data_IF_763744233821
#
_entry.id   IF_763744233821
#
_cell.length_a   1.000
_cell.length_b   1.000
_cell.length_c   1.000
_cell.angle_alpha   90.00
_cell.angle_beta   90.00
_cell.angle_gamma   90.00
#
_symmetry.space_group_name_H-M   'P 1'
#
loop_
_entity.id
_entity.type
_entity.pdbx_description
1 polymer ?
#
# COMPACT_ATOMS: atom_id res chain seq x y z
N UNK A 1 9.75 -3.48 -1.70
CA UNK A 1 10.98 -1.61 -1.62
C UNK A 1 10.26 -0.98 -0.90
N UNK A 2 10.70 -0.15 0.33
CA UNK A 2 10.44 1.30 1.01
C UNK A 2 10.48 2.26 0.94
N UNK A 3 10.14 3.08 0.88
CA UNK A 3 10.42 4.80 0.70
C UNK A 3 11.87 5.03 2.01
N UNK A 4 12.53 6.12 1.97
CA UNK A 4 12.74 6.67 3.07
C UNK A 4 11.75 7.50 3.65
N UNK A 5 11.64 7.50 5.23
CA UNK A 5 10.74 8.50 6.00
C UNK A 5 10.62 10.04 4.72
N UNK A 6 10.04 10.32 4.81
CA UNK A 6 9.82 11.92 3.61
C UNK A 6 10.17 12.99 4.88
N UNK A 7 10.78 13.68 4.27
CA UNK A 7 11.36 15.43 4.71
C UNK A 7 10.30 16.29 4.82
N UNK A 8 8.86 15.65 5.99
CA UNK A 8 8.09 16.56 6.08
C UNK A 8 6.56 15.20 5.54
N UNK A 9 5.69 15.41 5.03
CA UNK A 9 4.51 14.68 4.55
C UNK A 9 3.78 14.86 3.37
N UNK A 10 3.25 13.61 2.86
CA UNK A 10 2.40 14.27 1.76
C UNK A 10 1.40 13.99 2.01
N UNK A 11 0.30 15.19 1.52
CA UNK A 11 -1.04 15.28 1.86
C UNK A 11 -1.89 14.87 0.60
N UNK A 12 -2.57 13.55 1.28
CA UNK A 12 -3.35 13.00 -0.06
C UNK A 12 -5.07 13.46 0.55
N UNK A 13 -4.91 14.49 1.24
CA UNK A 13 -6.83 14.72 1.76
C UNK A 13 -7.46 14.68 0.42
N UNK A 14 -6.72 15.35 -0.20
CA UNK A 14 -7.55 15.62 -1.54
C UNK A 14 -8.05 14.85 -3.26
N UNK A 15 -7.58 13.26 -2.64
CA UNK A 15 -7.43 12.73 -3.38
C UNK A 15 -8.39 11.04 -2.59
N UNK A 16 -8.98 10.47 -3.37
CA UNK A 16 -9.74 9.15 -2.63
C UNK A 16 -8.97 7.58 -3.55
N UNK A 17 -7.85 7.80 -4.08
CA UNK A 17 -7.28 6.56 -4.76
C UNK A 17 -5.30 6.51 -4.62
N UNK A 18 -4.98 5.61 -4.76
CA UNK A 18 -3.82 5.45 -5.80
C UNK A 18 -3.72 4.88 -6.45
N UNK A 19 -3.46 5.08 -7.83
CA UNK A 19 -3.20 4.67 -9.00
C UNK A 19 -1.63 4.27 -9.51
N UNK A 20 -1.63 2.94 -9.98
CA UNK A 20 0.04 2.54 -9.60
C UNK A 20 -0.37 1.57 -11.19
N UNK A 21 0.60 2.29 -12.02
CA UNK A 21 0.52 2.12 -13.39
C UNK A 21 2.08 0.74 -13.60
N UNK A 22 1.69 -0.63 -13.54
CA UNK A 22 2.46 -1.65 -13.28
C UNK A 22 2.56 -2.53 -14.38
N UNK A 23 3.93 -2.97 -14.84
CA UNK A 23 4.29 -4.37 -15.41
C UNK A 23 4.00 -5.61 -14.67
N UNK A 24 2.74 -6.27 -14.19
CA UNK A 24 3.74 -7.31 -13.04
C UNK A 24 3.84 -8.58 -13.92
N UNK A 25 4.46 -9.84 -12.99
CA UNK A 25 4.70 -11.12 -13.07
C UNK A 25 3.35 -12.47 -12.44
N UNK A 26 2.43 -11.85 -12.39
CA UNK A 26 1.65 -12.73 -12.19
C UNK A 26 1.54 -12.98 -10.42
N UNK A 27 1.94 -12.33 -9.62
CA UNK A 27 2.03 -12.30 -8.01
C UNK A 27 1.01 -11.24 -7.74
N UNK A 28 0.68 -11.66 -6.52
CA UNK A 28 0.10 -9.83 -5.56
C UNK A 28 1.09 -9.64 -5.15
N UNK A 29 0.84 -8.21 -4.96
CA UNK A 29 1.67 -7.66 -4.16
C UNK A 29 1.03 -6.41 -3.07
N UNK A 30 1.90 -6.30 -2.08
CA UNK A 30 1.18 -5.17 -1.14
C UNK A 30 1.80 -3.67 -1.19
N UNK A 31 0.89 -2.99 -1.40
CA UNK A 31 1.21 -1.64 -1.47
C UNK A 31 0.95 -1.44 0.33
N UNK A 32 1.55 -0.61 1.23
CA UNK A 32 1.38 0.07 2.47
C UNK A 32 1.42 1.71 2.39
N UNK A 33 0.49 2.15 2.97
CA UNK A 33 1.04 3.80 3.39
C UNK A 33 1.21 3.64 4.57
N UNK A 34 2.29 4.68 5.22
CA UNK A 34 2.36 5.25 6.84
C UNK A 34 2.39 6.42 7.04
N UNK A 35 1.49 6.71 7.96
CA UNK A 35 0.72 7.86 8.35
C UNK A 35 1.69 8.27 9.70
N UNK A 36 1.50 9.56 9.71
CA UNK A 36 2.30 9.87 11.42
C UNK A 36 1.22 9.05 12.33
N UNK A 37 1.71 9.02 13.41
CA UNK A 37 0.88 8.61 14.41
C UNK A 37 0.64 9.25 15.58
N UNK A 38 -0.63 10.07 15.78
CA UNK A 38 -1.03 11.16 16.34
C UNK A 38 -1.70 10.53 17.50
N UNK A 39 -2.07 8.74 18.23
CA UNK A 39 -2.75 8.70 18.95
C UNK A 39 -2.16 8.13 19.66
N UNK A 40 -1.27 7.55 19.73
CA UNK A 40 -0.10 6.81 20.84
C UNK A 40 0.44 7.49 21.78
N UNK A 41 0.05 6.64 22.80
CA UNK A 41 1.00 6.93 24.50
C UNK A 41 2.43 7.55 24.11
N UNK A 42 3.13 8.40 25.38
CA UNK A 42 4.35 8.78 25.46
C UNK A 42 5.28 7.65 25.51
N UNK A 43 6.10 7.65 23.86
CA UNK A 43 6.97 6.18 24.30
C UNK A 43 6.51 5.30 22.98
N UNK A 44 5.39 5.37 22.08
CA UNK A 44 5.46 4.76 20.79
C UNK A 44 5.58 5.75 20.03
N UNK A 45 6.64 5.77 19.68
CA UNK A 45 7.26 6.14 18.07
C UNK A 45 7.48 5.64 16.53
N UNK A 46 6.78 4.81 16.51
CA UNK A 46 5.97 3.78 15.22
C UNK A 46 4.97 4.67 14.47
N UNK A 47 5.14 4.82 13.39
CA UNK A 47 4.33 5.21 12.08
C UNK A 47 3.21 4.43 12.07
N UNK A 48 1.89 4.64 11.81
CA UNK A 48 0.67 4.12 11.63
C UNK A 48 0.58 3.40 10.19
N UNK A 49 0.55 2.03 10.08
CA UNK A 49 0.76 1.42 9.14
C UNK A 49 -0.88 0.79 8.22
N UNK A 50 -0.88 1.00 6.87
CA UNK A 50 -2.29 0.60 6.45
C UNK A 50 -1.66 -0.14 5.23
N UNK A 51 -2.21 -1.49 4.67
CA UNK A 51 -2.09 -2.01 3.68
C UNK A 51 -3.00 -2.68 3.05
N UNK A 52 -2.84 -2.54 1.57
CA UNK A 52 -3.58 -2.99 0.82
C UNK A 52 -2.93 -3.72 -0.66
N UNK A 53 -3.66 -4.86 -0.95
CA UNK A 53 -3.69 -5.81 -2.32
C UNK A 53 -3.61 -5.23 -3.35
N UNK A 54 -2.52 -5.29 -4.49
CA UNK A 54 -2.28 -4.54 -5.30
C UNK A 54 -1.66 -6.10 -6.58
N UNK A 55 -2.51 -6.33 -7.58
CA UNK A 55 -2.49 -7.32 -8.65
C UNK A 55 -2.37 -6.22 -10.13
N UNK A 56 -1.44 -6.93 -10.95
CA UNK A 56 -1.42 -6.71 -11.76
C UNK A 56 -0.74 -8.41 -13.06
N UNK A 57 -1.87 -8.05 -14.00
CA UNK A 57 -1.13 -9.45 -14.99
C UNK A 57 -0.07 -9.93 -15.81
N UNK A 58 0.55 -10.74 -15.70
CA UNK A 58 1.99 -11.15 -16.17
C UNK A 58 1.86 -10.46 -17.27
N UNK A 59 3.06 -9.94 -17.57
CA UNK A 59 3.67 -9.36 -18.98
C UNK A 59 2.97 -8.16 -19.91
N UNK A 60 1.58 -7.37 -19.09
CA UNK A 60 1.20 -6.33 -19.82
C UNK A 60 1.00 -5.53 -18.41
N UNK A 61 1.33 -4.39 -19.78
CA UNK A 61 0.97 -2.76 -18.59
C UNK A 61 -0.19 -2.33 -18.00
N UNK A 62 -0.70 -3.03 -16.70
CA UNK A 62 -2.31 -2.25 -16.12
C UNK A 62 -1.64 -1.40 -15.33
N UNK A 63 -2.89 -0.94 -15.41
CA UNK A 63 -3.29 0.41 -14.05
C UNK A 63 -4.00 0.25 -13.02
N UNK A 64 -3.06 -0.55 -11.82
CA UNK A 64 -4.23 -0.44 -10.20
C UNK A 64 -4.79 0.60 -10.08
N UNK A 65 -6.10 0.50 -9.16
CA UNK A 65 -6.73 1.65 -8.52
C UNK A 65 -6.96 0.91 -7.29
N UNK A 66 -6.16 1.73 -6.41
CA UNK A 66 -6.55 1.31 -4.56
C UNK A 66 -7.50 2.48 -4.28
N UNK A 67 -8.49 2.25 -4.14
CA UNK A 67 -9.26 3.45 -2.91
C UNK A 67 -8.42 3.36 -1.84
N UNK A 68 -8.02 4.56 -1.06
CA UNK A 68 -8.00 4.39 0.37
C UNK A 68 -8.71 4.16 1.05
N UNK A 69 -9.97 4.21 1.26
CA UNK A 69 -10.72 2.99 2.02
C UNK A 69 -10.66 1.23 1.69
N UNK A 70 -9.70 0.60 1.00
CA UNK A 70 -9.54 -0.15 0.94
C UNK A 70 -7.98 -0.84 1.71
N UNK A 71 -7.68 0.06 2.17
CA UNK A 71 -6.42 0.18 2.99
C UNK A 71 -6.48 -0.44 4.41
N UNK A 72 -6.41 -1.33 5.19
CA UNK A 72 -6.64 -2.26 6.26
C UNK A 72 -5.92 -1.32 7.09
N UNK A 73 -5.81 -1.27 8.60
CA UNK A 73 -4.84 -0.57 9.39
C UNK A 73 -4.10 -2.22 9.77
N UNK A 74 -2.72 -2.23 10.39
CA UNK A 74 -2.00 -3.11 10.04
C UNK A 74 -0.72 -2.72 11.09
N UNK A 75 -0.43 -4.12 12.12
CA UNK A 75 0.38 -4.15 13.30
C UNK A 75 1.11 -5.32 13.16
N UNK A 76 2.67 -5.43 12.77
CA UNK A 76 3.39 -5.81 12.53
C UNK A 76 3.08 -7.31 11.59
N UNK A 77 2.37 -6.68 10.36
CA UNK A 77 1.48 -7.79 9.28
C UNK A 77 0.56 -8.42 9.30
N UNK A 78 -0.15 -8.25 10.54
CA UNK A 78 -1.68 -8.34 11.15
C UNK A 78 -2.44 -7.40 10.93
N UNK A 79 -3.71 -7.59 10.17
CA UNK A 79 -5.17 -6.63 10.04
C UNK A 79 -5.31 -5.76 11.48
N UNK A 80 -5.77 -4.96 11.89
CA UNK A 80 -6.31 -4.89 12.95
C UNK A 80 -7.49 -4.72 13.21
N UNK A 81 -8.41 -5.28 13.99
CA UNK A 81 -9.64 -5.39 14.03
C UNK A 81 -10.37 -4.61 14.91
N UNK A 82 -10.24 -3.32 14.88
CA UNK A 82 -10.63 -1.76 15.27
C UNK A 82 -10.52 -1.39 14.13
N UNK A 83 -11.63 -0.21 14.63
CA UNK A 83 -12.11 1.10 13.80
C UNK A 83 -11.24 2.27 13.99
N UNK A 84 -10.22 2.17 13.16
CA UNK A 84 -9.23 3.29 12.93
C UNK A 84 -9.30 4.15 11.39
N UNK A 85 -9.16 5.75 11.72
CA UNK A 85 -9.18 6.31 10.61
C UNK A 85 -7.81 6.30 10.33
N UNK A 86 -7.59 6.42 8.70
CA UNK A 86 -6.45 6.84 8.34
C UNK A 86 -6.02 8.42 8.32
N UNK A 87 -5.22 8.99 8.14
CA UNK A 87 -4.84 10.30 8.43
C UNK A 87 -4.39 10.56 7.21
N UNK A 88 -4.92 10.87 5.78
CA UNK A 88 -4.33 10.88 4.68
C UNK A 88 -3.50 12.21 4.56
N UNK A 89 -3.48 13.26 4.89
CA UNK A 89 -3.01 14.29 5.25
C UNK A 89 -1.69 14.41 5.58
N UNK A 90 -1.14 13.30 6.27
CA UNK A 90 0.32 13.25 7.37
C UNK A 90 0.61 11.44 7.01
N UNK A 91 0.61 11.54 4.95
CA UNK A 91 1.37 10.39 4.72
C UNK A 91 3.49 10.74 5.06
N UNK A 92 3.61 9.67 5.73
CA UNK A 92 5.41 9.93 5.77
C UNK A 92 6.49 8.85 5.15
N UNK A 93 5.20 7.69 4.38
CA UNK A 93 6.70 7.08 3.72
C UNK A 93 5.55 6.54 3.11
N UNK A 94 6.03 5.24 2.05
CA UNK A 94 5.15 4.27 1.06
C UNK A 94 5.99 3.04 1.13
N UNK A 95 5.76 2.09 1.05
CA UNK A 95 6.35 1.00 0.36
C UNK A 95 5.68 -0.09 -1.15
N UNK A 96 5.81 -1.19 -1.65
CA UNK A 96 5.04 -2.04 -2.51
C UNK A 96 6.05 -3.29 -2.16
N UNK A 97 5.48 -4.40 -1.52
CA UNK A 97 6.17 -5.89 -0.96
C UNK A 97 5.62 -6.89 -1.59
N UNK A 98 6.11 -7.59 -2.60
CA UNK A 98 5.92 -9.03 -2.84
C UNK A 98 4.85 -9.98 -1.31
N UNK A 99 3.63 -10.22 -2.07
CA UNK A 99 2.60 -10.81 -1.08
C UNK A 99 3.08 -12.63 -1.48
N UNK A 100 4.19 -13.20 -0.16
CA UNK A 100 4.16 -14.23 -1.05
C UNK A 100 3.09 -15.58 -0.19
N UNK A 101 2.27 -15.28 0.89
CA UNK A 101 1.85 -15.79 1.82
C UNK A 101 0.37 -16.59 0.97
N UNK A 102 -0.11 -15.94 -0.09
CA UNK A 102 -1.34 -15.99 -1.02
C UNK A 102 -2.52 -14.92 -0.40
N UNK A 103 -3.24 -15.04 -0.77
CA UNK A 103 -4.70 -14.13 -0.67
C UNK A 103 -4.38 -12.86 -1.19
N UNK A 104 -5.76 -12.03 -1.24
CA UNK A 104 -6.00 -11.01 -2.17
C UNK A 104 -6.50 -11.01 -3.41
N UNK A 105 -6.35 -11.80 -4.05
CA UNK A 105 -6.49 -11.87 -5.69
C UNK A 105 -6.72 -13.22 -6.30
N UNK A 106 -7.73 -14.18 -6.53
CA UNK A 106 -7.89 -15.05 -7.21
C UNK A 106 -7.36 -15.62 -8.03
N UNK A 107 -6.29 -16.29 -8.11
CA UNK A 107 -5.47 -16.81 -9.11
C UNK A 107 -4.11 -16.14 -9.19
N UNK A 108 -4.34 -15.29 -8.63
CA UNK A 108 -2.25 -14.76 -8.45
C UNK A 108 -1.24 -15.83 -8.15
N UNK A 109 -0.44 -15.65 -8.21
CA UNK A 109 1.03 -16.67 -8.32
C UNK A 109 1.47 -16.18 -6.92
N UNK A 110 1.44 -17.23 -5.90
CA UNK A 110 1.79 -17.62 -4.26
C UNK A 110 3.27 -18.34 -4.07
N UNK A 111 3.26 -18.10 -3.21
CA UNK A 111 4.82 -19.05 -2.59
C UNK A 111 5.94 -18.26 -3.01
N UNK A 112 7.10 -18.71 -2.67
CA UNK A 112 8.46 -18.61 -2.90
C UNK A 112 8.68 -18.26 -4.03
N UNK A 113 10.31 -17.80 -4.32
CA UNK A 113 10.94 -17.98 -5.23
C UNK A 113 10.50 -16.30 -6.28
N UNK A 114 11.33 -16.18 -7.33
CA UNK A 114 11.21 -15.35 -8.07
C UNK A 114 10.09 -14.13 -8.37
N UNK A 115 10.54 -12.99 -8.37
CA UNK A 115 9.38 -12.23 -8.37
C UNK A 115 10.04 -11.17 -9.48
N UNK A 116 9.20 -10.55 -9.86
CA UNK A 116 9.42 -9.00 -10.71
C UNK A 116 8.00 -8.01 -11.04
N UNK A 117 8.50 -6.89 -10.76
CA UNK A 117 7.38 -5.67 -10.86
C UNK A 117 8.29 -4.79 -11.66
N UNK A 118 7.70 -4.11 -13.03
CA UNK A 118 8.09 -2.86 -13.32
C UNK A 118 6.99 -1.81 -12.98
N UNK A 119 7.68 -0.62 -12.42
CA UNK A 119 6.93 0.90 -12.36
C UNK A 119 7.30 1.53 -13.31
N UNK A 120 6.07 1.77 -14.14
CA UNK A 120 6.16 3.13 -14.53
C UNK A 120 5.89 4.79 -13.53
N UNK A 121 4.72 4.53 -13.15
CA UNK A 121 4.30 5.52 -12.39
C UNK A 121 2.95 5.06 -11.06
N UNK A 122 3.68 5.83 -9.94
CA UNK A 122 2.15 6.13 -8.99
C UNK A 122 1.96 7.28 -8.66
N UNK A 123 0.32 7.49 -8.33
CA UNK A 123 -0.12 9.09 -8.67
C UNK A 123 -1.57 8.90 -7.48
N UNK A 124 -1.72 9.61 -7.00
CA UNK A 124 -2.62 10.09 -6.20
C UNK A 124 -4.08 10.46 -7.26
N UNK A 125 -4.74 9.80 -7.19
CA UNK A 125 -5.92 10.38 -8.43
C UNK A 125 -7.90 10.54 -7.34
N UNK A 126 -8.38 10.76 -8.21
CA UNK A 126 -9.58 11.24 -7.72
C UNK A 126 -10.43 10.41 -8.87
N UNK A 127 -11.52 9.68 -8.31
CA UNK A 127 -11.97 8.53 -8.75
C UNK A 127 -13.04 9.54 -9.08
N UNK A 128 -13.96 9.52 -10.53
CA UNK A 128 -15.63 10.19 -10.55
C UNK A 128 -16.88 9.51 -9.92
#
# INVERSE_FOLDING_TARGET
MRSKKFDGFIDLEGYDSIALRLKGDGRCYISTIYTENWVNSPGQAEDNSWQAFVFAPKGNWYTAKVPLTRYLPTWKGNVIDAEMEMNPGHVVGMSLSVNAQGGGFIGAKSGAGDFQVEIDWIKAVRMP
#
